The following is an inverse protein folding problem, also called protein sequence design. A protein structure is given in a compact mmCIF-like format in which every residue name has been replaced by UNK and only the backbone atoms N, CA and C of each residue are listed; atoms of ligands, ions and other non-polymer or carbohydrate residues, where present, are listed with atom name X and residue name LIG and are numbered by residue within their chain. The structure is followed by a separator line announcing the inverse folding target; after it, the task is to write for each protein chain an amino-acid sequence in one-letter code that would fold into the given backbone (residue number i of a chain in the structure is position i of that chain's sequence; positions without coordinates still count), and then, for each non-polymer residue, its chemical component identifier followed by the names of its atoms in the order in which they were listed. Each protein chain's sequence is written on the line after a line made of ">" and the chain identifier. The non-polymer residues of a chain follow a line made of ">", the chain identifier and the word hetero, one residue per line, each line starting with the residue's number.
data_IF_135370558302
#
_entry.id   IF_135370558302
#
_cell.length_a   1.000
_cell.length_b   1.000
_cell.length_c   1.000
_cell.angle_alpha   90.00
_cell.angle_beta   90.00
_cell.angle_gamma   90.00
#
_symmetry.space_group_name_H-M   'P 1'
#
loop_
_entity.id
_entity.type
_entity.pdbx_description
1 polymer ?
#
# COMPACT_ATOMS: atom_id res chain seq x y z
N UNK A 1 -9.32 17.03 -12.78
CA UNK A 1 -8.89 16.31 -11.30
C UNK A 1 -7.01 15.43 -11.69
N UNK A 2 -6.57 15.73 -11.46
CA UNK A 2 -4.90 14.63 -11.18
C UNK A 2 -5.22 13.83 -10.06
N UNK A 3 -4.41 12.87 -10.46
CA UNK A 3 -4.32 11.60 -9.45
C UNK A 3 -2.78 12.01 -8.93
N UNK A 4 -2.58 12.03 -7.52
CA UNK A 4 -1.17 12.45 -7.29
C UNK A 4 -0.79 10.54 -7.15
N UNK A 5 0.82 10.74 -7.31
CA UNK A 5 1.30 9.32 -6.75
C UNK A 5 2.52 9.60 -5.87
N UNK A 6 2.83 8.51 -5.20
CA UNK A 6 3.79 8.84 -3.97
C UNK A 6 4.19 7.20 -3.79
N UNK A 7 5.47 7.14 -4.00
CA UNK A 7 6.00 5.96 -3.53
C UNK A 7 6.50 5.72 -1.91
N UNK A 8 5.91 5.09 -1.44
CA UNK A 8 5.52 5.09 -0.07
C UNK A 8 7.20 3.94 0.36
N UNK A 9 7.41 3.01 -0.16
CA UNK A 9 8.76 2.35 -0.35
C UNK A 9 8.41 1.27 -1.01
N UNK A 10 10.65 1.44 -1.86
CA UNK A 10 10.95 1.41 -3.18
C UNK A 10 11.00 -0.47 -2.71
N UNK A 11 10.14 -1.55 -3.90
CA UNK A 11 10.57 -2.72 -3.59
C UNK A 11 12.25 -3.36 -3.56
N UNK A 12 12.37 -4.37 -3.57
CA UNK A 12 14.03 -5.10 -3.66
C UNK A 12 13.34 -6.75 -3.50
N UNK A 13 14.56 -6.84 -4.19
CA UNK A 13 14.43 -8.30 -4.00
C UNK A 13 16.28 -8.74 -4.39
N UNK A 14 16.88 -9.63 -3.28
CA UNK A 14 18.05 -10.03 -3.13
C UNK A 14 18.01 -10.76 -2.07
N UNK A 15 19.65 -11.47 -1.44
CA UNK A 15 19.48 -12.37 -0.44
C UNK A 15 18.82 -12.35 0.53
N UNK A 16 18.70 -11.11 1.70
CA UNK A 16 18.17 -10.91 2.70
C UNK A 16 16.60 -10.92 2.77
N UNK A 17 16.08 -11.05 1.49
CA UNK A 17 14.64 -10.74 1.82
C UNK A 17 13.98 -10.24 0.12
N UNK A 18 12.61 -10.07 0.54
CA UNK A 18 12.02 -8.94 -0.78
C UNK A 18 10.93 -8.52 -0.32
N UNK A 19 10.42 -7.38 -1.20
CA UNK A 19 9.85 -6.43 -0.56
C UNK A 19 9.13 -6.12 -1.88
N UNK A 20 7.42 -5.66 -1.94
CA UNK A 20 6.98 -4.72 -3.52
C UNK A 20 7.26 -3.74 -3.31
N UNK A 21 7.46 -2.70 -4.01
CA UNK A 21 7.03 -1.45 -3.76
C UNK A 21 5.64 -1.24 -3.41
N UNK A 22 5.49 -0.39 -2.77
CA UNK A 22 4.26 0.55 -2.07
C UNK A 22 3.70 1.58 -2.57
N UNK A 23 3.11 2.08 -3.01
CA UNK A 23 2.33 3.24 -4.07
C UNK A 23 1.28 3.94 -3.07
N UNK A 24 1.17 4.98 -2.81
CA UNK A 24 -0.11 5.69 -2.53
C UNK A 24 -0.45 6.08 -3.86
N UNK A 25 -1.93 6.41 -4.24
CA UNK A 25 -2.25 7.37 -4.92
C UNK A 25 -3.71 8.06 -4.78
N UNK A 26 -3.66 8.85 -5.25
CA UNK A 26 -4.64 10.02 -4.63
C UNK A 26 -5.43 10.89 -5.53
N UNK A 27 -6.54 10.73 -5.30
CA UNK A 27 -7.43 11.54 -6.58
C UNK A 27 -8.99 11.76 -5.99
N UNK A 28 -9.03 13.12 -5.18
CA UNK A 28 -10.17 13.50 -4.29
C UNK A 28 -10.09 13.07 -3.22
N UNK A 29 -10.92 12.58 -2.76
CA UNK A 29 -11.37 11.03 -1.95
C UNK A 29 -11.26 10.23 -1.30
N UNK A 30 -10.51 9.40 -2.97
CA UNK A 30 -9.94 8.25 -3.13
C UNK A 30 -8.72 8.12 -2.27
N UNK A 31 -8.20 7.25 -1.89
CA UNK A 31 -6.70 6.72 -1.11
C UNK A 31 -6.60 5.70 -1.45
N UNK A 32 -5.48 5.60 -2.26
CA UNK A 32 -5.47 3.71 -2.45
C UNK A 32 -3.95 4.12 -2.11
N UNK A 33 -3.71 2.53 -1.33
CA UNK A 33 -2.72 2.14 -1.01
C UNK A 33 -2.08 0.39 -1.92
N UNK A 34 -1.00 0.52 -3.08
CA UNK A 34 -0.80 -0.23 -3.93
C UNK A 34 0.18 -1.07 -3.24
N UNK A 35 -0.26 -2.76 -2.75
CA UNK A 35 0.46 -3.31 -2.83
C UNK A 35 1.77 -3.19 -1.70
N UNK A 36 0.52 -3.60 -0.27
CA UNK A 36 1.59 -2.98 0.92
C UNK A 36 2.17 -4.81 1.20
N UNK A 37 3.15 -4.53 0.93
CA UNK A 37 3.60 -5.95 1.09
C UNK A 37 4.60 -6.10 2.38
N UNK A 38 5.61 -6.75 1.71
CA UNK A 38 6.94 -7.39 3.37
C UNK A 38 7.77 -6.71 3.25
N UNK A 39 7.66 -5.40 3.93
CA UNK A 39 8.51 -4.60 4.34
C UNK A 39 8.60 -5.35 5.88
N UNK A 40 9.98 -4.53 6.44
CA UNK A 40 10.89 -5.04 7.36
C UNK A 40 10.06 -4.45 8.75
N UNK A 41 9.27 -3.40 8.51
CA UNK A 41 8.63 -3.02 9.71
C UNK A 41 7.33 -1.90 9.20
N UNK A 42 5.93 -2.24 10.26
CA UNK A 42 4.98 -1.37 9.42
C UNK A 42 5.29 -0.21 9.25
N UNK A 43 6.48 0.40 9.99
CA UNK A 43 7.10 2.00 10.11
C UNK A 43 7.30 2.60 8.65
N UNK A 44 8.08 1.69 8.10
CA UNK A 44 8.62 1.97 6.77
C UNK A 44 7.30 2.43 5.58
N UNK A 45 5.97 2.01 5.82
CA UNK A 45 4.74 1.83 5.28
C UNK A 45 4.35 3.35 6.04
N UNK A 46 4.09 3.09 6.92
CA UNK A 46 3.13 4.43 7.82
C UNK A 46 3.87 5.52 8.04
N UNK A 47 5.22 5.76 8.49
CA UNK A 47 5.74 6.80 8.24
C UNK A 47 5.52 7.91 7.25
N UNK A 48 6.07 7.35 5.91
CA UNK A 48 6.32 7.77 4.13
C UNK A 48 4.41 8.39 4.22
N UNK A 49 3.13 7.32 4.78
CA UNK A 49 2.30 7.52 4.30
C UNK A 49 1.90 9.21 5.42
N UNK A 50 2.35 8.96 7.03
CA UNK A 50 1.50 10.21 8.08
C UNK A 50 2.66 11.38 7.05
N UNK A 51 3.95 11.70 6.70
CA UNK A 51 4.64 12.41 5.92
C UNK A 51 3.53 12.94 4.85
N UNK A 52 2.84 11.71 4.12
CA UNK A 52 1.75 12.39 2.97
C UNK A 52 1.22 13.14 3.33
N UNK A 53 0.72 13.33 4.60
CA UNK A 53 -1.18 13.48 5.72
C UNK A 53 -2.04 12.48 5.49
N UNK A 54 -1.97 11.28 5.30
CA UNK A 54 -2.95 10.35 5.41
C UNK A 54 -2.77 9.42 6.47
N UNK A 55 -3.29 9.29 7.47
CA UNK A 55 -3.23 8.28 8.50
C UNK A 55 -4.14 6.61 7.72
N UNK A 56 -3.85 6.04 8.45
CA UNK A 56 -4.12 4.27 7.94
C UNK A 56 -5.77 4.38 8.14
N UNK A 57 -6.33 4.72 8.86
CA UNK A 57 -7.53 4.85 8.45
C UNK A 57 -8.05 5.40 7.29
N UNK A 58 -7.75 6.52 7.28
CA UNK A 58 -8.32 7.46 5.72
C UNK A 58 -7.89 6.55 5.06
N UNK A 59 -7.55 5.63 4.26
CA UNK A 59 -7.20 4.73 3.27
C UNK A 59 -8.25 4.36 2.68
N UNK A 60 -8.94 4.32 1.85
CA UNK A 60 -10.39 4.11 1.15
C UNK A 60 -9.95 2.85 0.44
N UNK A 61 -8.93 2.31 -0.33
CA UNK A 61 -8.85 1.09 -1.19
C UNK A 61 -7.53 0.21 -1.01
N UNK A 62 -7.29 -1.11 -1.27
CA UNK A 62 -5.93 -1.53 -1.18
C UNK A 62 -5.99 -2.03 -2.57
N UNK A 63 -5.12 -2.29 -3.42
CA UNK A 63 -5.19 -2.73 -4.54
C UNK A 63 -3.74 -3.64 -4.73
N UNK A 64 -3.76 -4.86 -4.81
CA UNK A 64 -2.92 -6.01 -5.17
C UNK A 64 -2.97 -6.56 -6.49
N UNK A 65 -1.59 -6.20 -6.78
CA UNK A 65 -1.34 -6.70 -8.46
C UNK A 65 -1.28 -8.32 -8.39
N UNK A 66 -0.74 -9.00 -7.19
CA UNK A 66 -1.07 -10.04 -7.24
C UNK A 66 -0.94 -10.59 -5.63
N UNK A 67 -1.12 -12.03 -5.43
CA UNK A 67 -1.43 -12.44 -4.14
C UNK A 67 -0.03 -12.92 -3.67
N UNK A 68 1.39 -12.94 -3.86
CA UNK A 68 2.41 -13.30 -3.38
C UNK A 68 2.93 -12.33 -2.22
N UNK A 69 2.98 -13.02 -0.89
CA UNK A 69 3.02 -12.39 0.26
C UNK A 69 3.93 -11.34 0.17
N UNK A 70 4.59 -10.45 -0.50
CA UNK A 70 6.24 -9.75 -0.76
C UNK A 70 5.12 -8.91 -1.37
N UNK A 71 3.70 -8.83 -1.68
CA UNK A 71 2.93 -7.60 -1.95
C UNK A 71 1.50 -7.27 -1.09
N UNK A 72 1.24 -8.44 -0.21
CA UNK A 72 0.06 -8.55 0.63
C UNK A 72 0.17 -8.54 2.30
N UNK A 73 1.65 -8.76 2.75
CA UNK A 73 1.63 -8.90 4.16
C UNK A 73 1.38 -8.06 5.04
N UNK A 74 1.21 -6.70 4.34
CA UNK A 74 1.16 -5.44 5.71
C UNK A 74 -0.76 -5.09 4.97
N UNK A 75 -1.80 -5.53 4.40
CA UNK A 75 -2.97 -4.89 4.16
C UNK A 75 -3.93 -5.14 5.25
N UNK A 76 -3.73 -5.55 6.45
CA UNK A 76 -4.27 -5.05 7.89
C UNK A 76 -3.71 -4.03 8.56
N UNK A 77 -3.21 -2.91 7.90
CA UNK A 77 -2.70 -1.73 8.32
C UNK A 77 -3.78 -0.81 8.07
N UNK A 78 -4.63 -1.13 6.79
CA UNK A 78 -5.71 -0.17 6.48
C UNK A 78 -7.19 -0.73 6.91
N UNK A 79 -7.73 -0.34 8.23
CA UNK A 79 -8.92 -1.07 8.55
C UNK A 79 -10.63 -1.06 7.98
N UNK A 80 -10.76 0.67 6.96
CA UNK A 80 -11.29 0.88 6.46
C UNK A 80 -11.22 0.75 5.26
N UNK A 81 -10.61 0.32 4.43
CA UNK A 81 -10.25 0.10 3.37
C UNK A 81 -10.97 -1.14 2.18
N UNK A 82 -11.53 -0.76 0.99
CA UNK A 82 -11.63 -1.98 0.51
C UNK A 82 -10.53 -2.77 -0.18
N UNK A 83 -10.53 -3.97 -0.22
CA UNK A 83 -9.38 -4.75 -0.86
C UNK A 83 -9.76 -5.01 -1.67
N UNK A 84 -8.69 -5.01 -3.16
CA UNK A 84 -9.31 -5.30 -4.76
C UNK A 84 -8.02 -5.94 -4.85
N UNK A 85 -8.80 -7.04 -5.98
CA UNK A 85 -7.49 -8.14 -6.19
C UNK A 85 -8.11 -8.23 -7.71
N UNK A 86 -7.56 -9.30 -8.59
CA UNK A 86 -8.02 -9.67 -10.12
C UNK A 86 -9.31 -10.01 -9.96
N UNK A 87 -9.95 -10.69 -8.81
CA UNK A 87 -10.86 -11.34 -9.04
C UNK A 87 -11.89 -10.76 -8.31
N UNK A 88 -11.94 -9.52 -7.55
CA UNK A 88 -12.68 -9.21 -6.56
C UNK A 88 -12.63 -8.70 -6.14
N UNK A 89 -13.80 -7.46 -5.59
CA UNK A 89 -13.40 -6.46 -4.11
C UNK A 89 -14.13 -6.84 -3.31
N UNK A 90 -13.40 -6.79 -2.26
CA UNK A 90 -13.90 -6.95 -0.56
C UNK A 90 -14.44 -6.29 0.25
#
# INVERSE_FOLDING_TARGET
>A
MTAELTVLHAGYAHDEGVASSVVLVRDGDVVVVVDPGMVRSPALILDPLGAAGVRPDEVTDVVLSHHHPDHTWHIALFPNARLHDVWAVY
#
